data_IF_799782725289
#
_entry.id   IF_799782725289
#
_cell.length_a   1.000
_cell.length_b   1.000
_cell.length_c   1.000
_cell.angle_alpha   90.00
_cell.angle_beta   90.00
_cell.angle_gamma   90.00
#
_symmetry.space_group_name_H-M   'P 1'
#
loop_
_entity.id
_entity.type
_entity.pdbx_description
1 polymer ?
#
# COMPACT_ATOMS: atom_id res chain seq x y z
N UNK A 1 -51.43 75.58 10.76
CA UNK A 1 -51.22 74.38 11.20
C UNK A 1 -50.00 73.32 10.51
N UNK A 2 -49.13 72.67 11.24
CA UNK A 2 -48.63 71.47 10.72
C UNK A 2 -49.21 70.46 11.26
N UNK A 3 -49.12 69.49 10.95
CA UNK A 3 -49.70 67.74 11.49
C UNK A 3 -48.88 66.55 10.94
N UNK A 4 -48.20 65.93 11.93
CA UNK A 4 -48.53 65.33 13.18
C UNK A 4 -47.36 67.21 13.70
N UNK A 5 -47.95 67.05 15.56
CA UNK A 5 -47.04 68.37 15.59
C UNK A 5 -45.71 67.41 16.25
N UNK A 6 -45.47 66.74 16.32
CA UNK A 6 -44.14 65.69 16.13
C UNK A 6 -43.70 64.40 15.73
N UNK A 7 -42.68 64.18 15.08
CA UNK A 7 -42.26 63.27 14.57
C UNK A 7 -41.09 62.46 14.91
N UNK A 8 -40.91 61.22 15.10
CA UNK A 8 -40.17 60.13 15.52
C UNK A 8 -39.92 59.41 14.53
N UNK A 9 -39.04 58.99 13.67
CA UNK A 9 -38.56 58.12 12.55
C UNK A 9 -37.60 57.56 12.25
N UNK A 10 -36.99 56.74 11.93
CA UNK A 10 -35.60 55.54 11.91
C UNK A 10 -34.94 56.84 10.44
N UNK A 11 -33.28 56.61 11.03
CA UNK A 11 -32.75 57.06 9.86
C UNK A 11 -32.90 56.35 7.84
N UNK A 12 -32.83 57.43 7.20
CA UNK A 12 -33.71 56.93 6.17
C UNK A 12 -34.79 56.79 5.55
N UNK A 13 -35.72 56.82 7.10
CA UNK A 13 -37.28 56.80 6.50
C UNK A 13 -37.73 58.61 6.09
N UNK A 14 -39.37 58.21 5.99
CA UNK A 14 -39.83 59.37 5.67
C UNK A 14 -41.06 59.63 5.80
N UNK A 15 -42.02 60.93 6.36
CA UNK A 15 -42.97 61.08 6.58
C UNK A 15 -43.62 62.40 6.17
N UNK A 16 -44.81 61.99 5.64
CA UNK A 16 -45.79 63.37 4.98
C UNK A 16 -45.72 64.53 6.21
N UNK A 17 -45.72 65.50 6.18
CA UNK A 17 -46.42 66.69 7.13
C UNK A 17 -47.31 67.64 6.08
N UNK A 18 -48.66 67.88 6.87
CA UNK A 18 -49.49 68.47 6.26
C UNK A 18 -49.78 70.03 6.76
N UNK A 19 -49.82 71.03 6.01
CA UNK A 19 -49.70 71.97 6.39
C UNK A 19 -51.59 72.97 6.10
N UNK A 20 -52.24 72.91 7.49
CA UNK A 20 -53.67 73.38 7.09
C UNK A 20 -53.51 75.10 7.40
N UNK A 21 -53.79 75.86 6.69
CA UNK A 21 -54.21 77.54 7.12
C UNK A 21 -55.67 77.45 7.46
N UNK A 22 -55.57 78.44 8.31
CA UNK A 22 -57.17 78.95 9.27
C UNK A 22 -57.13 80.56 8.23
N UNK A 23 -58.24 81.06 7.76
CA UNK A 23 -58.12 82.34 6.95
C UNK A 23 -59.25 82.94 7.98
N UNK A 24 -59.04 84.46 7.53
CA UNK A 24 -60.33 85.03 9.07
C UNK A 24 -61.58 84.79 8.87
N UNK A 25 -62.12 84.59 7.93
CA UNK A 25 -63.24 83.80 7.54
C UNK A 25 -63.68 82.25 8.74
N UNK A 26 -62.77 81.91 9.24
CA UNK A 26 -62.66 80.31 9.35
C UNK A 26 -62.45 79.31 8.57
N UNK A 27 -62.44 79.54 7.36
CA UNK A 27 -62.10 78.59 6.17
C UNK A 27 -60.89 78.16 6.25
N UNK A 28 -60.46 76.62 5.87
CA UNK A 28 -59.85 76.29 5.67
C UNK A 28 -59.10 75.60 4.13
N UNK A 29 -58.18 75.25 4.03
CA UNK A 29 -57.10 75.04 3.04
C UNK A 29 -55.89 73.79 3.33
N UNK A 30 -55.78 72.98 2.86
CA UNK A 30 -54.69 72.24 2.38
C UNK A 30 -53.78 73.26 2.19
N UNK A 31 -52.42 73.61 2.27
CA UNK A 31 -51.76 74.52 1.33
C UNK A 31 -50.08 74.10 1.24
N UNK A 32 -49.96 72.60 1.53
CA UNK A 32 -49.07 71.70 2.26
C UNK A 32 -47.80 71.84 0.80
N UNK A 33 -48.33 72.13 -0.35
CA UNK A 33 -48.12 72.16 -1.78
C UNK A 33 -47.47 73.34 -2.09
N UNK A 34 -47.60 74.31 -1.68
CA UNK A 34 -47.95 75.81 -1.91
C UNK A 34 -47.30 76.61 -1.18
N UNK A 35 -46.73 76.22 0.02
CA UNK A 35 -45.93 76.94 1.05
C UNK A 35 -44.20 76.82 1.07
N UNK A 36 -43.93 77.97 1.85
CA UNK A 36 -42.28 77.49 2.13
C UNK A 36 -41.98 76.45 3.36
N UNK A 37 -41.96 75.29 3.29
CA UNK A 37 -41.03 74.32 4.34
C UNK A 37 -39.58 74.75 4.41
N UNK A 38 -39.52 74.81 6.02
CA UNK A 38 -37.90 74.91 6.51
C UNK A 38 -37.89 73.82 7.56
N UNK A 39 -36.69 73.20 7.32
CA UNK A 39 -35.79 72.26 8.67
C UNK A 39 -34.60 73.86 9.55
N UNK A 40 -34.52 73.37 10.41
CA UNK A 40 -33.35 74.04 11.77
C UNK A 40 -32.04 73.44 11.43
N UNK A 41 -31.88 72.26 11.17
CA UNK A 41 -31.16 71.66 10.76
C UNK A 41 -30.99 70.48 9.97
N UNK A 42 -30.67 70.62 8.72
CA UNK A 42 -31.00 69.72 7.49
C UNK A 42 -30.05 69.00 7.68
N UNK A 43 -28.94 68.75 8.38
CA UNK A 43 -28.37 67.84 8.56
C UNK A 43 -28.75 66.31 9.18
N UNK A 44 -29.60 66.64 10.07
CA UNK A 44 -30.48 65.55 10.85
C UNK A 44 -32.09 65.53 10.02
N UNK A 45 -32.00 66.55 9.54
CA UNK A 45 -33.53 66.00 8.67
C UNK A 45 -33.90 67.32 7.48
N UNK A 46 -34.34 66.47 6.64
CA UNK A 46 -34.86 67.25 5.68
C UNK A 46 -35.85 67.41 5.03
N UNK A 47 -36.50 67.98 4.27
CA UNK A 47 -38.03 68.67 4.12
C UNK A 47 -38.09 68.96 2.75
N UNK A 48 -39.29 68.16 2.06
CA UNK A 48 -39.29 68.63 0.29
C UNK A 48 -40.25 69.79 0.55
N UNK A 49 -40.20 70.58 -0.88
CA UNK A 49 -41.32 71.31 -0.90
C UNK A 49 -43.00 70.99 -1.24
N UNK A 50 -43.13 69.78 -0.88
CA UNK A 50 -44.73 69.30 -0.86
C UNK A 50 -44.40 68.61 0.36
N UNK A 51 -44.11 68.72 1.44
CA UNK A 51 -43.94 68.25 2.83
C UNK A 51 -43.69 67.04 3.30
N UNK A 52 -42.92 66.44 2.06
CA UNK A 52 -42.42 65.14 2.54
C UNK A 52 -40.83 65.03 3.59
N UNK A 53 -41.12 64.82 4.27
CA UNK A 53 -40.09 64.77 5.87
C UNK A 53 -38.76 63.73 5.51
N UNK A 54 -37.46 63.87 5.84
CA UNK A 54 -36.65 62.54 5.63
C UNK A 54 -35.99 62.29 6.30
N UNK A 55 -35.51 61.44 7.39
CA UNK A 55 -34.72 61.80 8.18
C UNK A 55 -33.37 61.15 8.08
N UNK A 56 -32.11 61.61 8.47
CA UNK A 56 -30.76 61.96 7.89
C UNK A 56 -29.57 61.72 8.64
N UNK A 57 -29.14 62.58 9.61
CA UNK A 57 -28.64 62.06 10.84
C UNK A 57 -29.46 61.73 12.15
N UNK A 58 -28.69 61.00 12.84
CA UNK A 58 -29.38 60.91 14.26
C UNK A 58 -29.63 61.98 15.27
N UNK A 59 -30.72 62.37 15.49
CA UNK A 59 -30.90 63.71 16.30
C UNK A 59 -31.94 64.52 16.82
N UNK A 60 -32.10 65.51 16.82
CA UNK A 60 -33.22 66.15 16.74
C UNK A 60 -33.42 67.57 15.90
N UNK A 61 -34.36 67.90 15.03
CA UNK A 61 -34.70 68.83 14.22
C UNK A 61 -35.99 69.36 14.41
N UNK A 62 -36.44 70.76 14.01
CA UNK A 62 -37.52 71.12 14.17
C UNK A 62 -37.91 71.74 12.70
N UNK A 63 -39.08 71.49 12.12
CA UNK A 63 -39.43 71.82 10.95
C UNK A 63 -40.90 72.84 11.02
N UNK A 64 -40.60 73.78 10.07
CA UNK A 64 -42.10 74.62 10.18
C UNK A 64 -42.22 75.03 8.82
N UNK A 65 -43.59 75.76 8.48
CA UNK A 65 -44.15 76.00 7.57
C UNK A 65 -44.75 77.74 7.33
N UNK A 66 -44.26 78.08 6.31
CA UNK A 66 -44.99 79.75 6.38
C UNK A 66 -45.24 80.08 4.98
N UNK A 67 -46.10 80.73 5.27
CA UNK A 67 -46.94 81.32 3.70
C UNK A 67 -47.26 82.89 4.57
N UNK A 68 -46.74 83.37 3.90
CA UNK A 68 -46.97 85.18 3.23
C UNK A 68 -46.40 85.85 4.89
N UNK A 69 -45.76 84.83 5.77
CA UNK A 69 -45.19 85.66 6.53
C UNK A 69 -45.59 85.21 7.90
N UNK A 70 -46.94 84.45 7.85
CA UNK A 70 -47.17 83.60 9.34
C UNK A 70 -46.21 82.00 9.09
N UNK A 71 -45.77 82.12 10.21
CA UNK A 71 -45.33 80.37 10.57
C UNK A 71 -46.20 80.31 11.27
N UNK A 72 -46.38 78.39 10.73
CA UNK A 72 -46.88 77.60 11.42
C UNK A 72 -46.68 77.40 13.08
N UNK A 73 -46.89 76.44 13.38
CA UNK A 73 -46.46 75.40 15.00
C UNK A 73 -45.02 74.70 14.67
N UNK A 74 -43.93 74.73 15.66
CA UNK A 74 -43.08 73.94 14.96
C UNK A 74 -43.57 72.40 14.99
N UNK A 75 -42.95 71.71 14.12
CA UNK A 75 -43.00 69.96 14.50
C UNK A 75 -41.32 69.93 14.76
N UNK A 76 -41.64 68.77 15.95
CA UNK A 76 -40.37 68.64 16.88
C UNK A 76 -40.27 67.09 15.95
N UNK A 77 -38.87 66.82 15.51
CA UNK A 77 -38.87 65.62 14.69
C UNK A 77 -37.37 65.12 15.53
N UNK A 78 -37.42 63.66 15.96
CA UNK A 78 -36.39 63.14 16.35
C UNK A 78 -36.10 61.94 15.74
N UNK A 79 -34.58 61.78 14.73
CA UNK A 79 -34.24 60.85 14.10
C UNK A 79 -33.21 60.01 14.85
N UNK A 80 -33.86 58.44 15.32
CA UNK A 80 -33.14 57.46 15.81
C UNK A 80 -32.40 56.91 14.77
N UNK A 81 -31.25 56.15 14.79
CA UNK A 81 -30.29 54.73 14.17
C UNK A 81 -31.28 54.26 13.25
N UNK A 82 -30.90 53.92 11.84
CA UNK A 82 -31.40 53.18 10.83
C UNK A 82 -31.54 52.10 11.84
N UNK A 83 -32.87 51.43 11.51
CA UNK A 83 -33.65 49.79 11.71
C UNK A 83 -33.58 49.13 10.24
N UNK A 84 -33.13 47.73 10.82
CA UNK A 84 -32.52 46.51 9.89
C UNK A 84 -33.93 46.44 8.99
N UNK A 85 -33.32 46.29 8.06
CA UNK A 85 -34.91 46.05 6.84
C UNK A 85 -34.70 44.92 6.49
N UNK A 86 -33.65 44.09 5.82
CA UNK A 86 -33.23 43.22 5.69
C UNK A 86 -32.29 41.98 5.27
N UNK A 87 -32.47 40.91 5.99
CA UNK A 87 -30.98 39.50 5.43
C UNK A 87 -31.07 38.65 4.48
N UNK A 88 -29.83 39.09 3.64
CA UNK A 88 -30.01 38.42 2.56
C UNK A 88 -28.09 37.33 3.16
N UNK A 89 -28.58 35.80 2.96
CA UNK A 89 -27.59 34.80 3.07
C UNK A 89 -26.94 34.03 1.60
N UNK A 90 -25.44 34.44 1.79
CA UNK A 90 -25.27 33.60 0.47
C UNK A 90 -24.37 32.60 1.10
N UNK A 91 -24.42 31.75 0.27
CA UNK A 91 -24.67 31.23 -1.31
C UNK A 91 -26.36 31.15 -0.50
N UNK A 92 -27.40 31.26 -1.58
CA UNK A 92 -29.34 30.97 -1.68
C UNK A 92 -29.55 29.43 -1.31
N UNK A 93 -28.10 28.48 -2.21
CA UNK A 93 -28.42 27.29 -1.98
C UNK A 93 -27.12 26.33 -1.64
N UNK A 94 -26.88 25.41 -0.98
CA UNK A 94 -25.27 24.67 -0.74
C UNK A 94 -25.92 22.90 -0.93
N UNK A 95 -25.11 22.58 -2.12
CA UNK A 95 -24.75 21.09 -1.99
C UNK A 95 -23.92 20.44 -1.64
N UNK A 96 -23.39 19.83 -0.46
CA UNK A 96 -22.04 19.35 -0.02
C UNK A 96 -22.54 18.02 0.41
N UNK A 97 -21.24 16.96 0.45
CA UNK A 97 -21.58 15.61 0.66
C UNK A 97 -21.18 15.68 1.92
N UNK A 98 -21.48 14.57 2.93
CA UNK A 98 -21.31 14.49 4.22
C UNK A 98 -20.15 14.36 4.83
N UNK A 99 -19.99 15.06 6.37
CA UNK A 99 -18.49 15.22 6.49
C UNK A 99 -18.16 17.05 6.31
N UNK A 100 -18.55 17.48 5.00
CA UNK A 100 -18.08 18.70 4.70
C UNK A 100 -18.59 19.97 5.05
N UNK A 101 -18.19 21.17 4.81
CA UNK A 101 -18.10 21.97 5.25
C UNK A 101 -18.20 23.49 4.18
N UNK A 102 -19.27 24.22 4.51
CA UNK A 102 -19.69 25.40 3.74
C UNK A 102 -20.19 26.93 4.50
N UNK A 103 -19.22 27.45 4.04
CA UNK A 103 -19.37 29.01 5.26
C UNK A 103 -20.64 29.56 4.56
N UNK A 104 -21.72 30.08 5.25
CA UNK A 104 -22.80 30.62 4.40
C UNK A 104 -22.43 32.61 5.31
N UNK A 105 -22.82 33.53 4.45
CA UNK A 105 -22.86 34.96 4.97
C UNK A 105 -24.22 35.57 4.89
N UNK A 106 -24.35 36.28 5.98
CA UNK A 106 -25.62 36.99 6.17
C UNK A 106 -25.06 38.70 6.13
N UNK A 107 -25.52 39.54 5.08
CA UNK A 107 -25.77 40.80 4.86
C UNK A 107 -27.02 41.07 5.45
N UNK A 108 -27.14 42.44 6.18
CA UNK A 108 -27.83 43.40 7.16
C UNK A 108 -28.47 44.27 6.25
N UNK A 109 -29.10 45.06 5.51
CA UNK A 109 -29.78 45.79 5.35
C UNK A 109 -30.62 47.11 6.12
N UNK A 110 -30.26 48.08 5.75
CA UNK A 110 -31.04 49.09 6.78
C UNK A 110 -31.47 49.87 5.98
N UNK A 111 -32.75 50.78 7.14
CA UNK A 111 -33.42 51.58 6.40
C UNK A 111 -32.70 53.15 5.45
N UNK A 112 -31.57 53.18 5.63
CA UNK A 112 -31.09 54.10 5.21
C UNK A 112 -30.25 54.02 3.80
N UNK A 113 -30.46 52.20 3.29
CA UNK A 113 -29.74 51.41 2.56
C UNK A 113 -28.30 51.19 2.72
N UNK A 114 -27.95 51.51 3.84
CA UNK A 114 -26.35 51.10 4.57
C UNK A 114 -26.61 49.76 4.15
N UNK A 115 -25.57 48.85 4.47
CA UNK A 115 -25.45 47.72 4.29
C UNK A 115 -24.29 47.02 5.19
N UNK A 116 -24.46 45.96 5.88
CA UNK A 116 -23.41 45.48 6.73
C UNK A 116 -23.59 43.74 7.23
N UNK A 117 -22.37 43.06 7.23
CA UNK A 117 -21.92 42.23 7.49
C UNK A 117 -22.37 41.44 9.11
N UNK A 118 -23.39 41.10 9.26
CA UNK A 118 -23.93 40.13 10.78
C UNK A 118 -23.76 38.83 10.81
N UNK A 119 -23.27 38.21 9.83
CA UNK A 119 -23.12 36.70 10.22
C UNK A 119 -22.97 35.99 11.93
N UNK A 120 -21.91 37.01 11.87
CA UNK A 120 -21.61 36.08 13.88
C UNK A 120 -22.56 37.26 14.79
N UNK A 121 -23.48 37.70 13.94
CA UNK A 121 -24.74 38.58 14.62
C UNK A 121 -26.08 38.19 14.70
N UNK A 122 -26.15 37.35 13.75
CA UNK A 122 -27.67 36.54 13.90
C UNK A 122 -27.60 35.27 14.89
N UNK A 123 -29.04 35.36 14.66
CA UNK A 123 -29.29 33.72 15.29
C UNK A 123 -29.85 32.96 14.02
N UNK A 124 -28.11 31.82 13.55
CA UNK A 124 -28.50 30.59 12.74
C UNK A 124 -29.54 29.56 13.13
N UNK A 125 -30.31 29.02 12.15
CA UNK A 125 -31.33 28.07 12.52
C UNK A 125 -31.38 26.64 11.29
N UNK A 126 -31.05 25.42 11.79
CA UNK A 126 -31.62 24.68 11.02
C UNK A 126 -32.65 24.14 11.15
N UNK A 127 -33.39 23.53 10.30
CA UNK A 127 -35.00 22.85 10.56
C UNK A 127 -34.65 21.66 10.66
N UNK A 128 -33.75 20.88 10.11
CA UNK A 128 -32.92 19.52 11.01
C UNK A 128 -31.69 19.37 10.98
N UNK A 129 -31.31 19.72 12.02
CA UNK A 129 -29.94 19.54 12.44
C UNK A 129 -29.13 17.90 12.37
N UNK A 130 -30.50 16.74 12.10
CA UNK A 130 -29.76 15.42 11.82
C UNK A 130 -28.97 15.77 10.33
N UNK A 131 -29.80 16.39 9.62
CA UNK A 131 -29.43 16.62 8.59
C UNK A 131 -28.22 17.39 8.06
N UNK A 132 -28.39 18.61 8.76
CA UNK A 132 -27.26 19.52 8.42
C UNK A 132 -27.26 20.48 9.63
N UNK A 133 -26.70 20.94 10.17
CA UNK A 133 -25.75 21.98 11.10
C UNK A 133 -24.93 22.68 11.05
N UNK A 134 -25.24 24.38 11.52
CA UNK A 134 -24.61 25.69 11.40
C UNK A 134 -24.21 26.17 12.67
N UNK A 135 -22.77 26.90 12.63
CA UNK A 135 -22.04 27.00 13.52
C UNK A 135 -23.10 28.67 13.82
N UNK A 136 -22.91 29.44 14.75
CA UNK A 136 -23.07 30.82 15.36
C UNK A 136 -22.28 31.67 14.40
N UNK A 137 -21.16 31.25 13.76
CA UNK A 137 -20.44 31.85 12.84
C UNK A 137 -20.32 31.64 11.33
N UNK A 138 -21.78 30.94 11.13
CA UNK A 138 -22.44 30.73 9.52
C UNK A 138 -21.63 29.68 8.51
N UNK A 139 -20.83 29.01 9.82
CA UNK A 139 -20.09 27.32 9.15
C UNK A 139 -21.34 26.28 8.88
N UNK A 140 -21.66 26.04 7.96
CA UNK A 140 -22.75 24.93 7.73
C UNK A 140 -21.79 23.63 7.68
N UNK A 141 -22.06 22.68 8.63
CA UNK A 141 -22.32 21.21 8.35
C UNK A 141 -23.11 19.91 7.54
N UNK A 142 -22.50 19.17 6.43
CA UNK A 142 -23.49 18.40 6.67
C UNK A 142 -23.20 16.92 7.55
N UNK A 143 -24.52 16.51 7.94
CA UNK A 143 -24.32 15.45 9.35
C UNK A 143 -25.04 14.20 8.05
N UNK A 144 -26.06 14.27 7.67
CA UNK A 144 -26.43 12.64 7.25
C UNK A 144 -27.12 13.29 6.14
N UNK A 145 -27.09 12.51 5.19
CA UNK A 145 -27.79 12.31 3.81
C UNK A 145 -29.19 13.16 3.59
N UNK A 146 -29.26 14.16 3.03
CA UNK A 146 -31.02 14.24 2.91
C UNK A 146 -31.07 15.99 2.25
N UNK A 147 -32.11 16.98 2.76
CA UNK A 147 -32.20 18.37 2.63
C UNK A 147 -32.93 18.80 4.03
N UNK A 148 -32.11 20.02 3.85
CA UNK A 148 -32.75 20.97 5.17
C UNK A 148 -32.45 22.21 4.50
N UNK A 149 -33.20 23.41 5.60
CA UNK A 149 -33.37 24.80 5.80
C UNK A 149 -32.58 25.30 6.55
N UNK A 150 -31.71 26.68 6.13
CA UNK A 150 -31.01 27.03 7.04
C UNK A 150 -31.21 28.25 7.07
N UNK A 151 -31.63 29.42 8.12
CA UNK A 151 -32.44 30.76 8.00
C UNK A 151 -30.97 31.24 8.75
N UNK A 152 -31.28 32.73 8.92
CA UNK A 152 -30.72 33.71 9.92
C UNK A 152 -32.03 34.35 10.50
N UNK A 153 -31.83 35.09 11.96
CA UNK A 153 -32.35 36.27 12.32
C UNK A 153 -31.55 37.28 13.04
N UNK A 154 -31.90 38.34 13.05
CA UNK A 154 -31.64 39.64 14.25
C UNK A 154 -32.78 40.73 14.23
N UNK A 155 -33.08 41.15 15.24
CA UNK A 155 -33.97 42.18 15.45
C UNK A 155 -35.60 41.19 14.89
N UNK A 156 -35.37 40.32 14.95
CA UNK A 156 -37.04 40.39 14.55
C UNK A 156 -36.69 39.86 12.90
N UNK A 157 -35.87 40.31 12.08
CA UNK A 157 -35.54 40.40 10.57
C UNK A 157 -35.45 39.17 10.42
N UNK A 158 -35.90 38.20 9.64
CA UNK A 158 -35.77 36.74 8.99
C UNK A 158 -34.82 36.94 7.74
N UNK A 159 -34.05 36.01 7.59
CA UNK A 159 -33.38 36.41 6.15
C UNK A 159 -34.25 35.62 5.01
N UNK A 160 -33.24 35.27 3.76
CA UNK A 160 -34.25 34.24 2.81
C UNK A 160 -33.53 32.72 3.51
N UNK A 161 -34.50 31.73 3.41
CA UNK A 161 -34.14 30.27 3.29
C UNK A 161 -33.15 30.01 2.32
N UNK A 162 -31.81 29.53 3.07
CA UNK A 162 -30.78 28.67 2.34
C UNK A 162 -31.00 26.96 2.64
N UNK A 163 -31.73 26.93 1.10
CA UNK A 163 -31.39 25.07 0.72
C UNK A 163 -30.36 24.10 0.56
N UNK A 164 -30.22 23.01 1.70
CA UNK A 164 -28.97 22.63 1.62
C UNK A 164 -29.69 20.96 1.74
N UNK A 165 -28.76 20.66 0.15
CA UNK A 165 -28.80 19.10 0.14
C UNK A 165 -27.55 18.60 0.70
N UNK A 166 -27.36 17.36 1.10
CA UNK A 166 -26.25 16.86 2.16
C UNK A 166 -26.61 15.57 1.22
N UNK A 167 -25.64 15.10 0.31
CA UNK A 167 -25.10 13.49 -0.48
C UNK A 167 -24.08 13.22 0.32
N UNK A 168 -23.77 11.63 0.06
CA UNK A 168 -23.15 10.83 0.25
C UNK A 168 -21.68 11.09 0.91
N UNK A 169 -21.24 10.80 1.60
CA UNK A 169 -19.62 10.77 1.81
C UNK A 169 -18.99 10.76 0.84
N UNK A 170 -17.61 11.24 0.60
CA UNK A 170 -17.12 10.64 -0.98
C UNK A 170 -15.63 10.09 -0.46
N UNK A 171 -15.40 9.19 -0.88
CA UNK A 171 -14.07 8.83 -0.88
C UNK A 171 -12.99 9.80 -1.06
N UNK A 172 -11.76 10.16 0.31
CA UNK A 172 -10.75 11.27 0.41
C UNK A 172 -9.65 10.59 0.37
N UNK A 173 -9.25 9.39 0.48
CA UNK A 173 -8.08 8.61 0.71
C UNK A 173 -8.37 7.12 0.86
N UNK A 174 -7.17 6.31 0.62
CA UNK A 174 -7.07 4.76 0.63
C UNK A 174 -5.62 4.82 1.16
N UNK A 175 -5.59 3.63 2.11
CA UNK A 175 -4.38 3.33 2.62
C UNK A 175 -4.21 1.77 2.19
N UNK A 176 -3.15 1.66 2.08
CA UNK A 176 -2.58 -0.18 1.92
C UNK A 176 -1.90 -0.18 3.15
N UNK A 177 -2.14 -1.92 3.93
CA UNK A 177 -1.66 -2.01 5.27
C UNK A 177 -1.16 -3.31 4.88
N UNK A 178 -0.05 -3.68 5.34
CA UNK A 178 0.86 -3.11 5.43
C UNK A 178 1.51 -2.02 4.71
N UNK A 179 2.59 -0.85 4.86
CA UNK A 179 2.95 -0.02 4.06
C UNK A 179 3.97 -0.33 3.49
N UNK A 180 5.04 -1.36 3.71
CA UNK A 180 5.96 -2.09 3.13
C UNK A 180 5.63 -3.40 3.05
N UNK A 181 6.15 -4.32 2.02
CA UNK A 181 6.38 -5.76 2.05
C UNK A 181 7.52 -6.32 2.26
N UNK A 182 7.93 -7.40 2.86
CA UNK A 182 9.20 -7.87 2.63
C UNK A 182 8.67 -9.42 2.48
N UNK A 183 9.02 -9.91 1.28
CA UNK A 183 8.50 -11.54 0.82
C UNK A 183 9.23 -12.45 0.02
N UNK A 184 8.92 -13.28 0.65
CA UNK A 184 9.82 -14.96 -0.23
C UNK A 184 9.37 -14.47 -1.15
N UNK A 185 10.37 -15.24 -2.51
CA UNK A 185 9.76 -15.80 -3.37
C UNK A 185 9.40 -16.75 -3.89
N UNK A 186 8.18 -16.85 -4.41
CA UNK A 186 7.18 -18.32 -4.08
C UNK A 186 5.96 -18.07 -2.99
N UNK A 187 6.13 -16.73 -1.80
CA UNK A 187 5.33 -16.78 -0.66
C UNK A 187 4.07 -15.33 -1.42
N UNK A 188 3.45 -15.80 -0.20
CA UNK A 188 2.04 -14.78 -0.82
C UNK A 188 1.91 -13.74 0.53
N UNK A 189 1.89 -12.54 1.00
CA UNK A 189 1.05 -11.78 1.68
C UNK A 189 -0.39 -10.77 1.46
N UNK A 190 -1.25 -10.56 2.59
CA UNK A 190 -2.62 -10.17 1.87
C UNK A 190 -1.92 -8.86 2.59
N UNK A 191 -2.57 -8.35 1.56
CA UNK A 191 -2.74 -6.58 1.56
C UNK A 191 -3.80 -6.34 1.70
N UNK A 192 -4.12 -5.62 2.87
CA UNK A 192 -5.54 -4.49 2.93
C UNK A 192 -5.71 -3.32 2.53
N UNK A 193 -6.89 -2.83 1.94
CA UNK A 193 -6.87 -1.50 1.44
C UNK A 193 -8.29 -0.66 2.39
N UNK A 194 -7.76 0.23 3.07
CA UNK A 194 -8.53 0.65 3.92
C UNK A 194 -9.00 2.13 2.91
N UNK A 195 -10.58 2.87 2.68
CA UNK A 195 -10.80 3.54 2.26
C UNK A 195 -11.34 5.07 3.39
N UNK A 196 -10.75 6.11 3.25
CA UNK A 196 -11.26 7.47 4.85
C UNK A 196 -12.47 7.78 3.25
N UNK A 197 -13.32 8.47 4.03
CA UNK A 197 -14.38 9.20 3.47
C UNK A 197 -14.32 10.35 3.97
N UNK A 198 -15.19 11.71 3.41
CA UNK A 198 -15.41 13.07 3.84
C UNK A 198 -16.02 13.59 5.59
N UNK A 199 -16.44 12.20 5.80
CA UNK A 199 -17.12 12.60 7.18
C UNK A 199 -16.23 11.75 8.60
N UNK A 200 -14.97 11.28 7.67
CA UNK A 200 -13.90 10.35 8.35
C UNK A 200 -14.38 8.84 8.87
N UNK A 201 -15.42 8.51 8.24
CA UNK A 201 -15.70 7.17 8.66
C UNK A 201 -14.92 6.43 7.79
N UNK A 202 -14.64 5.21 7.49
CA UNK A 202 -13.65 4.10 6.94
C UNK A 202 -13.82 2.97 6.92
N UNK A 203 -13.81 2.36 5.66
CA UNK A 203 -13.94 0.99 5.05
C UNK A 203 -13.17 0.28 4.30
N UNK A 204 -13.32 -1.20 4.94
CA UNK A 204 -12.78 -1.94 4.07
C UNK A 204 -12.94 -1.97 2.35
N UNK A 205 -12.04 -2.32 1.47
CA UNK A 205 -12.47 -2.06 0.19
C UNK A 205 -11.55 -2.92 -0.22
N UNK A 206 -10.68 -3.54 0.03
CA UNK A 206 -9.82 -4.68 -0.42
C UNK A 206 -10.08 -5.45 -1.70
N UNK A 207 -11.93 -5.68 -1.99
CA UNK A 207 -12.15 -6.77 -2.68
C UNK A 207 -12.52 -5.61 -3.76
N UNK A 208 -12.60 -4.12 -3.71
CA UNK A 208 -13.48 -3.28 -4.56
C UNK A 208 -12.42 -2.71 -5.13
N UNK A 209 -11.19 -2.25 -4.69
CA UNK A 209 -10.37 -1.65 -5.40
C UNK A 209 -9.80 -1.94 -6.75
N UNK A 210 -9.10 -1.53 -7.83
CA UNK A 210 -8.18 -1.91 -8.76
C UNK A 210 -6.97 -1.72 -8.29
N UNK A 211 -6.38 -3.19 -7.91
CA UNK A 211 -4.89 -3.41 -7.28
C UNK A 211 -4.38 -3.43 -8.63
N UNK A 212 -2.98 -2.73 -8.75
CA UNK A 212 -1.85 -2.52 -9.45
C UNK A 212 -0.35 -2.57 -9.20
N UNK A 213 0.20 -3.69 -9.84
CA UNK A 213 1.33 -3.80 -9.51
C UNK A 213 2.12 -3.03 -10.99
N UNK A 214 3.42 -2.43 -10.31
CA UNK A 214 4.46 -1.60 -11.53
C UNK A 214 5.06 -2.48 -12.17
N UNK A 215 5.83 -4.00 -11.82
CA UNK A 215 6.32 -4.58 -12.19
C UNK A 215 5.69 -6.41 -11.93
N UNK A 216 5.01 -6.69 -12.83
CA UNK A 216 4.49 -7.95 -12.21
C UNK A 216 5.65 -9.11 -12.47
N UNK A 217 6.82 -8.64 -12.97
CA UNK A 217 7.66 -10.11 -13.34
C UNK A 217 8.42 -10.23 -11.60
N UNK A 218 8.84 -8.80 -10.80
CA UNK A 218 9.07 -8.86 -9.43
C UNK A 218 7.90 -9.76 -8.40
N UNK A 219 6.75 -8.28 -8.81
CA UNK A 219 5.44 -9.22 -7.78
C UNK A 219 4.16 -9.10 -8.84
N UNK A 220 3.41 -10.27 -8.34
CA UNK A 220 1.39 -10.20 -8.15
C UNK A 220 0.81 -9.68 -7.59
N UNK A 221 -0.55 -9.17 -7.68
CA UNK A 221 -1.23 -8.93 -6.96
C UNK A 221 -2.89 -9.26 -7.39
N UNK A 222 -3.35 -9.90 -6.27
CA UNK A 222 -5.10 -10.11 -7.00
C UNK A 222 -6.11 -9.55 -6.69
N UNK A 223 -6.83 -9.23 -7.31
CA UNK A 223 -8.14 -8.50 -6.88
C UNK A 223 -8.29 -8.73 -5.72
N UNK A 224 -8.36 -9.55 -4.94
CA UNK A 224 -8.58 -9.31 -3.47
C UNK A 224 -7.29 -9.27 -2.47
N UNK A 225 -6.65 -8.80 -2.95
CA UNK A 225 -5.29 -8.06 -2.54
C UNK A 225 -4.07 -9.01 -1.88
N UNK A 226 -4.31 -9.97 -2.26
CA UNK A 226 -3.36 -11.64 -2.29
C UNK A 226 -2.29 -11.30 -2.87
N UNK A 227 -0.79 -10.46 -2.19
CA UNK A 227 0.61 -10.13 -3.15
C UNK A 227 1.22 -11.70 -3.34
N UNK A 228 1.84 -12.00 -4.46
CA UNK A 228 2.90 -13.16 -4.51
C UNK A 228 4.17 -12.23 -5.19
N UNK A 229 5.17 -12.93 -4.47
CA UNK A 229 6.84 -12.78 -5.02
C UNK A 229 7.22 -13.31 -6.07
N UNK A 230 7.12 -13.18 -7.13
CA UNK A 230 7.95 -13.76 -8.11
C UNK A 230 9.36 -14.07 -8.61
N UNK A 231 10.00 -12.77 -8.69
CA UNK A 231 11.35 -12.97 -8.75
C UNK A 231 11.82 -11.96 -7.83
N UNK A 232 13.39 -12.00 -7.66
CA UNK A 232 14.37 -11.41 -6.50
C UNK A 232 14.32 -9.63 -7.37
N UNK A 233 13.86 -8.56 -6.24
CA UNK A 233 13.75 -7.48 -6.58
C UNK A 233 12.93 -6.22 -6.03
N UNK A 234 12.84 -5.40 -6.30
CA UNK A 234 11.39 -4.59 -6.11
C UNK A 234 10.57 -3.93 -6.54
N UNK A 235 9.39 -3.94 -6.52
CA UNK A 235 7.95 -3.56 -6.96
C UNK A 235 7.55 -2.50 -6.60
N UNK A 236 6.39 -1.89 -6.53
CA UNK A 236 5.54 -0.70 -5.80
C UNK A 236 4.44 -1.42 -6.39
N UNK A 237 2.90 -1.52 -5.76
CA UNK A 237 1.40 -1.84 -5.71
C UNK A 237 1.05 -0.87 -5.54
N UNK A 238 -0.16 -0.15 -6.04
CA UNK A 238 -1.43 0.55 -5.47
C UNK A 238 -2.53 0.45 -5.63
N UNK A 239 -3.38 1.01 -5.27
CA UNK A 239 -4.77 0.40 -5.41
C UNK A 239 -5.51 1.58 -5.47
N UNK A 240 -6.67 1.58 -6.42
CA UNK A 240 -7.42 2.96 -6.65
C UNK A 240 -8.89 2.53 -6.95
N UNK A 241 -9.81 3.47 -6.68
CA UNK A 241 -11.58 3.43 -6.20
C UNK A 241 -11.88 4.86 -6.63
N UNK A 242 -12.62 4.50 -7.46
CA UNK A 242 -13.66 6.18 -7.74
C UNK A 242 -12.89 7.51 -8.18
N UNK A 243 -11.54 7.59 -8.43
CA UNK A 243 -10.45 7.96 -9.20
C UNK A 243 -9.65 8.63 -8.07
N UNK A 244 -9.55 7.57 -6.72
CA UNK A 244 -8.59 8.08 -5.77
C UNK A 244 -7.52 6.89 -6.07
N UNK A 245 -6.25 7.42 -5.64
CA UNK A 245 -5.00 6.54 -5.37
C UNK A 245 -4.76 6.09 -4.04
N UNK A 246 -3.86 4.92 -3.61
CA UNK A 246 -2.96 4.99 -2.67
C UNK A 246 -1.89 5.84 -2.82
N UNK A 247 -1.39 5.71 -1.94
CA UNK A 247 0.45 5.67 -1.49
C UNK A 247 0.76 4.53 -2.33
N UNK A 248 1.91 4.39 -2.79
CA UNK A 248 2.79 3.47 -3.42
C UNK A 248 2.92 2.80 -1.93
N UNK A 249 2.73 1.29 -1.93
CA UNK A 249 3.81 0.10 -0.88
C UNK A 249 4.81 -0.59 -1.81
N UNK A 250 5.90 -0.29 -1.09
CA UNK A 250 7.06 -1.12 -1.82
C UNK A 250 6.82 -2.00 -1.63
N UNK A 251 6.96 -2.93 -2.12
CA UNK A 251 6.98 -4.70 -2.13
C UNK A 251 8.86 -5.01 -2.77
N UNK A 252 9.62 -5.34 -0.95
CA UNK A 252 10.62 -6.17 -1.60
C UNK A 252 10.85 -7.93 -1.66
N UNK A 253 11.17 -8.18 -3.18
CA UNK A 253 10.88 -9.57 -3.10
C UNK A 253 12.77 -9.97 -2.60
N UNK A 254 12.53 -10.96 -1.75
CA UNK A 254 13.61 -11.33 -1.12
C UNK A 254 14.08 -12.83 -1.67
N UNK A 255 14.93 -13.23 -1.77
CA UNK A 255 15.10 -14.84 -1.53
C UNK A 255 15.41 -15.10 0.29
N UNK A 256 14.39 -15.83 0.40
CA UNK A 256 14.38 -16.27 1.92
C UNK A 256 15.47 -17.00 1.53
N UNK A 257 17.01 -17.09 2.52
CA UNK A 257 17.33 -18.33 2.97
C UNK A 257 16.59 -19.08 3.89
N UNK A 258 16.23 -20.17 3.45
CA UNK A 258 15.43 -21.10 4.31
C UNK A 258 16.12 -21.05 5.89
N UNK A 259 15.78 -19.97 6.59
CA UNK A 259 16.01 -20.55 8.28
C UNK A 259 16.01 -21.83 8.81
N UNK A 260 17.27 -22.00 9.03
CA UNK A 260 17.41 -23.54 9.72
C UNK A 260 17.77 -24.51 8.67
N UNK A 261 18.34 -24.28 7.34
CA UNK A 261 19.37 -24.70 6.38
C UNK A 261 20.87 -24.19 6.07
N UNK A 262 21.60 -25.25 5.44
CA UNK A 262 22.56 -24.57 4.75
C UNK A 262 22.16 -23.63 3.80
N UNK A 263 23.45 -22.92 3.53
CA UNK A 263 23.50 -21.29 2.26
C UNK A 263 23.90 -23.11 1.21
N UNK A 264 24.58 -23.52 0.52
CA UNK A 264 24.86 -24.52 -0.25
C UNK A 264 25.75 -25.88 0.08
N UNK A 265 26.14 -26.40 -0.80
CA UNK A 265 26.41 -27.43 -0.64
C UNK A 265 28.05 -27.83 -1.69
N UNK A 266 29.19 -27.50 -1.03
CA UNK A 266 30.68 -27.24 -1.91
C UNK A 266 31.18 -28.75 -2.23
N UNK A 267 31.45 -29.53 -3.63
CA UNK A 267 31.90 -30.70 -4.11
C UNK A 267 33.07 -30.28 -4.82
N UNK A 268 33.79 -30.51 -4.95
CA UNK A 268 35.46 -30.04 -5.36
C UNK A 268 35.33 -28.73 -5.93
N UNK A 269 35.23 -28.62 -7.41
CA UNK A 269 35.14 -27.06 -8.15
C UNK A 269 33.46 -26.73 -8.50
N UNK A 270 32.55 -27.27 -7.45
CA UNK A 270 31.24 -26.94 -7.97
C UNK A 270 30.65 -27.44 -6.55
N UNK A 271 29.64 -26.17 -6.59
CA UNK A 271 28.48 -25.47 -5.63
C UNK A 271 27.04 -26.23 -6.20
N UNK A 272 26.31 -27.18 -5.37
CA UNK A 272 24.67 -27.36 -5.23
C UNK A 272 23.77 -26.74 -4.72
N UNK A 273 22.84 -26.11 -5.06
CA UNK A 273 21.80 -25.71 -3.96
C UNK A 273 21.65 -26.75 -2.90
N UNK A 274 20.83 -26.65 -1.75
CA UNK A 274 20.54 -27.31 -0.50
C UNK A 274 19.38 -28.32 -1.04
N UNK A 275 18.74 -28.09 -2.23
CA UNK A 275 17.78 -28.72 -2.64
C UNK A 275 17.67 -29.34 -3.71
N UNK A 276 18.99 -29.10 -4.42
CA UNK A 276 19.40 -29.82 -5.86
C UNK A 276 19.02 -31.54 -5.47
N UNK A 277 18.96 -32.16 -3.93
CA UNK A 277 18.87 -33.41 -4.04
C UNK A 277 20.01 -34.33 -4.16
N UNK A 278 21.13 -33.70 -4.07
CA UNK A 278 22.46 -34.32 -3.70
C UNK A 278 22.94 -34.86 -2.23
N UNK A 279 23.66 -35.64 -2.65
CA UNK A 279 23.88 -36.80 -3.41
C UNK A 279 23.01 -37.96 -3.65
N UNK A 280 22.98 -38.69 -4.73
CA UNK A 280 22.42 -39.70 -4.80
C UNK A 280 23.14 -40.83 -5.63
N UNK A 281 24.49 -40.46 -5.38
CA UNK A 281 25.86 -41.70 -5.64
C UNK A 281 26.57 -41.62 -4.08
N UNK A 282 27.36 -42.57 -3.90
CA UNK A 282 28.10 -42.46 -2.83
C UNK A 282 29.60 -43.53 -2.93
N UNK A 283 30.38 -43.64 -2.50
CA UNK A 283 31.77 -44.16 -2.24
C UNK A 283 32.64 -44.15 -1.47
N UNK A 284 33.61 -44.92 -0.78
CA UNK A 284 34.29 -45.07 -0.08
C UNK A 284 35.18 -43.45 -0.09
N UNK A 285 34.98 -43.08 0.91
CA UNK A 285 36.23 -41.73 0.82
C UNK A 285 35.46 -40.39 -0.06
N UNK A 286 33.95 -41.03 -0.35
CA UNK A 286 33.57 -39.32 -1.08
C UNK A 286 33.43 -38.11 0.57
N UNK A 287 33.61 -37.24 -0.28
CA UNK A 287 33.49 -35.49 0.75
C UNK A 287 33.26 -34.65 0.25
N UNK A 288 31.58 -33.85 0.95
CA UNK A 288 31.42 -32.38 0.60
C UNK A 288 31.04 -31.43 1.77
N UNK A 289 31.43 -30.38 1.72
CA UNK A 289 30.72 -29.46 2.51
C UNK A 289 29.75 -28.66 2.47
N UNK A 290 29.25 -28.94 3.80
CA UNK A 290 27.81 -28.24 3.96
C UNK A 290 27.97 -26.72 4.48
N UNK A 291 27.92 -25.78 4.09
CA UNK A 291 28.22 -24.54 3.88
C UNK A 291 27.21 -23.35 4.91
N UNK A 292 27.74 -23.40 6.06
CA UNK A 292 27.08 -22.33 7.31
C UNK A 292 26.61 -20.71 6.98
N UNK A 293 25.22 -20.30 7.45
CA UNK A 293 25.47 -18.89 6.93
C UNK A 293 26.38 -18.20 8.26
N UNK A 294 26.88 -18.96 9.10
CA UNK A 294 28.05 -18.49 9.93
C UNK A 294 29.61 -19.25 9.86
N UNK A 295 30.15 -19.44 10.81
CA UNK A 295 31.65 -19.83 10.96
C UNK A 295 30.77 -20.98 11.27
N UNK A 296 31.49 -21.97 10.54
CA UNK A 296 31.33 -23.45 10.70
C UNK A 296 31.61 -24.08 12.07
N UNK A 297 32.72 -23.17 13.02
CA UNK A 297 33.02 -23.46 14.59
C UNK A 297 31.91 -23.21 15.26
N UNK A 298 31.17 -22.62 14.97
CA UNK A 298 29.83 -22.17 15.88
C UNK A 298 28.42 -22.84 16.06
N UNK A 299 28.73 -23.61 15.40
CA UNK A 299 27.86 -25.64 15.51
C UNK A 299 28.58 -26.20 15.95
N UNK A 300 27.64 -27.58 16.26
CA UNK A 300 27.95 -28.52 16.91
C UNK A 300 27.51 -29.62 15.79
N UNK A 301 28.44 -30.58 15.44
CA UNK A 301 28.29 -31.03 13.90
C UNK A 301 27.58 -32.64 14.47
N UNK A 302 26.95 -32.75 13.75
CA UNK A 302 26.56 -34.88 13.97
C UNK A 302 26.19 -35.29 12.92
N UNK A 303 25.82 -36.69 12.56
CA UNK A 303 25.52 -37.66 11.99
C UNK A 303 24.51 -38.67 12.64
N UNK A 304 23.36 -38.68 12.02
CA UNK A 304 23.07 -39.93 12.43
C UNK A 304 23.12 -41.27 11.60
N UNK A 305 24.02 -41.19 10.86
CA UNK A 305 24.26 -42.70 9.71
C UNK A 305 25.60 -42.63 10.73
N UNK A 306 25.83 -44.06 10.78
CA UNK A 306 27.08 -44.80 11.35
C UNK A 306 28.49 -44.53 10.02
N UNK A 307 27.97 -44.66 9.00
CA UNK A 307 29.15 -44.76 7.74
C UNK A 307 29.21 -43.19 7.34
N UNK A 308 28.87 -42.63 7.73
CA UNK A 308 28.87 -40.99 7.65
C UNK A 308 29.62 -40.26 8.42
N UNK A 309 30.31 -39.21 8.62
CA UNK A 309 31.44 -38.48 9.27
C UNK A 309 31.10 -37.42 9.28
N UNK A 310 31.17 -35.92 10.06
CA UNK A 310 31.37 -34.60 9.69
C UNK A 310 31.96 -34.31 10.61
N UNK A 311 33.06 -33.33 10.11
CA UNK A 311 33.97 -32.74 11.31
C UNK A 311 33.49 -31.24 11.09
N UNK A 312 34.45 -29.86 12.16
CA UNK A 312 34.18 -28.76 12.50
C UNK A 312 34.16 -28.16 11.35
N UNK A 313 34.42 -28.22 10.28
CA UNK A 313 34.82 -27.52 9.15
C UNK A 313 33.51 -27.72 8.50
N UNK A 314 32.46 -28.28 8.44
CA UNK A 314 31.09 -28.81 7.94
C UNK A 314 31.22 -30.03 6.88
N UNK A 315 32.77 -30.40 6.80
CA UNK A 315 33.21 -31.55 5.63
C UNK A 315 32.56 -32.73 6.13
N UNK A 316 31.39 -33.41 5.70
CA UNK A 316 30.65 -34.51 5.40
C UNK A 316 31.64 -35.65 4.40
N UNK A 317 32.16 -36.70 5.19
CA UNK A 317 32.99 -38.06 4.72
C UNK A 317 32.34 -39.39 4.60
N UNK A 318 32.11 -39.89 3.20
CA UNK A 318 31.77 -41.49 3.61
C UNK A 318 32.83 -42.30 3.48
N UNK A 319 32.82 -42.82 5.37
CA UNK A 319 33.77 -43.93 5.49
C UNK A 319 33.90 -45.32 5.36
N UNK A 320 32.49 -45.57 5.35
CA UNK A 320 32.09 -46.56 4.90
C UNK A 320 30.93 -46.91 3.95
N UNK A 321 30.76 -48.24 3.19
CA UNK A 321 29.58 -48.84 2.72
C UNK A 321 27.93 -48.16 3.15
N UNK A 322 27.20 -47.17 2.61
CA UNK A 322 25.92 -46.79 3.08
C UNK A 322 25.30 -47.43 2.25
N UNK A 323 24.07 -47.32 2.91
CA UNK A 323 22.20 -48.34 2.31
C UNK A 323 21.36 -47.15 2.02
N UNK A 324 20.15 -47.14 1.83
CA UNK A 324 19.26 -46.94 0.76
C UNK A 324 18.67 -45.57 2.18
N UNK A 325 18.85 -45.96 3.42
CA UNK A 325 18.18 -45.12 4.54
C UNK A 325 18.55 -43.92 4.30
N UNK A 326 17.71 -43.06 4.81
CA UNK A 326 18.22 -41.48 4.43
C UNK A 326 18.75 -40.95 5.74
N UNK A 327 19.57 -40.13 5.14
CA UNK A 327 21.24 -39.74 6.51
C UNK A 327 20.90 -38.32 6.69
N UNK A 328 21.05 -37.87 8.04
CA UNK A 328 20.72 -36.44 8.25
C UNK A 328 22.32 -36.15 8.69
N UNK A 329 22.52 -35.00 8.27
CA UNK A 329 23.30 -34.13 9.53
C UNK A 329 22.79 -33.41 9.26
N UNK A 330 23.13 -32.95 11.07
CA UNK A 330 22.58 -31.50 11.85
C UNK A 330 24.19 -31.22 12.42
N UNK A 331 23.84 -29.57 12.31
CA UNK A 331 24.87 -28.32 12.29
C UNK A 331 23.79 -27.92 13.96
N UNK A 332 24.02 -27.82 14.88
CA UNK A 332 23.71 -27.25 16.17
C UNK A 332 24.34 -26.32 16.49
N UNK A 333 23.92 -24.78 16.82
CA UNK A 333 24.66 -23.47 17.01
C UNK A 333 24.73 -23.53 18.48
N UNK A 334 26.04 -23.52 19.25
CA UNK A 334 26.34 -23.74 20.01
C UNK A 334 26.51 -22.16 20.79
N UNK A 335 25.34 -21.20 20.52
CA UNK A 335 25.12 -19.99 21.01
C UNK A 335 23.66 -20.38 21.53
N UNK A 336 22.94 -21.98 21.18
CA UNK A 336 21.69 -21.64 21.30
C UNK A 336 20.69 -21.35 19.99
N UNK A 337 19.80 -21.94 19.17
CA UNK A 337 19.10 -21.66 18.47
C UNK A 337 18.18 -22.95 17.47
N UNK A 338 17.50 -22.62 16.74
CA UNK A 338 17.22 -23.32 15.66
C UNK A 338 18.45 -24.62 14.85
N UNK A 339 18.76 -25.49 15.11
CA UNK A 339 19.93 -26.54 14.23
C UNK A 339 19.44 -26.17 12.64
N UNK A 340 20.49 -26.67 12.00
CA UNK A 340 20.86 -26.52 10.64
C UNK A 340 20.54 -28.03 10.27
N UNK A 341 19.81 -28.84 9.23
CA UNK A 341 19.93 -30.00 9.01
C UNK A 341 19.66 -30.00 8.05
N UNK A 342 20.45 -31.36 7.26
CA UNK A 342 20.31 -31.84 5.59
C UNK A 342 20.31 -33.26 6.10
N UNK A 343 19.20 -33.60 4.93
CA UNK A 343 18.89 -34.86 4.86
C UNK A 343 19.09 -35.55 3.13
N UNK A 344 19.67 -36.47 2.91
CA UNK A 344 19.71 -36.80 1.85
C UNK A 344 20.02 -38.60 1.95
N UNK A 345 19.41 -39.21 0.76
CA UNK A 345 19.13 -40.54 -0.03
C UNK A 345 20.07 -40.85 -0.56
N UNK A 346 20.99 -42.13 -1.12
CA UNK A 346 21.66 -42.47 -1.79
C UNK A 346 21.25 -43.88 -2.49
N UNK A 347 21.22 -43.89 -4.32
CA UNK A 347 21.13 -44.93 -4.79
C UNK A 347 21.86 -45.88 -5.19
N UNK A 348 23.03 -45.37 -4.98
CA UNK A 348 24.06 -46.45 -5.63
C UNK A 348 25.45 -46.15 -5.10
N UNK A 349 25.92 -47.11 -4.72
CA UNK A 349 27.44 -46.96 -4.33
C UNK A 349 28.31 -47.68 -5.23
N UNK A 350 29.58 -47.33 -5.23
CA UNK A 350 30.54 -47.02 -6.44
C UNK A 350 31.54 -47.37 -5.70
N UNK A 351 32.31 -48.85 -6.43
CA UNK A 351 33.80 -49.29 -6.14
C UNK A 351 34.70 -49.19 -7.30
N UNK A 352 35.53 -49.05 -7.29
CA UNK A 352 36.67 -49.47 -8.20
C UNK A 352 38.26 -49.96 -7.51
N UNK A 353 38.84 -50.40 -8.27
CA UNK A 353 39.97 -51.70 -8.77
C UNK A 353 41.18 -50.94 -8.38
N UNK A 354 41.03 -49.58 -8.28
CA UNK A 354 42.21 -49.10 -7.97
C UNK A 354 42.84 -48.24 -9.64
N UNK A 355 44.22 -48.34 -9.61
CA UNK A 355 45.07 -48.31 -10.44
C UNK A 355 45.30 -49.49 -11.27
N UNK A 356 44.47 -50.33 -11.29
CA UNK A 356 45.12 -51.76 -12.06
C UNK A 356 44.04 -51.74 -13.34
N UNK A 357 44.75 -51.95 -14.48
CA UNK A 357 43.86 -51.88 -15.73
C UNK A 357 43.64 -52.99 -16.20
N UNK A 358 42.79 -53.01 -16.77
CA UNK A 358 42.12 -54.48 -16.93
C UNK A 358 41.36 -54.94 -18.59
N UNK A 359 41.32 -55.69 -19.13
CA UNK A 359 40.44 -55.73 -19.95
C UNK A 359 38.70 -55.76 -19.55
N UNK A 360 37.55 -55.69 -20.14
CA UNK A 360 36.12 -55.92 -20.03
C UNK A 360 35.73 -56.91 -19.82
N UNK A 361 36.26 -58.24 -19.65
CA UNK A 361 35.95 -59.16 -18.92
C UNK A 361 36.37 -59.42 -18.07
N UNK A 362 37.72 -59.21 -16.99
CA UNK A 362 38.42 -59.06 -16.23
C UNK A 362 37.52 -58.07 -15.43
N UNK A 363 37.70 -56.64 -15.78
CA UNK A 363 36.59 -56.01 -15.24
C UNK A 363 35.03 -56.62 -14.53
N UNK A 364 34.54 -57.17 -15.46
CA UNK A 364 33.13 -57.58 -15.40
C UNK A 364 33.46 -58.84 -14.06
N UNK A 365 34.34 -59.81 -14.25
CA UNK A 365 34.90 -60.64 -13.47
C UNK A 365 34.75 -60.53 -11.78
N UNK A 366 35.37 -59.26 -11.90
CA UNK A 366 36.28 -58.51 -10.86
C UNK A 366 34.30 -57.99 -9.83
N UNK A 367 33.76 -57.46 -10.51
CA UNK A 367 32.28 -56.93 -10.13
C UNK A 367 31.59 -58.10 -9.64
N UNK A 368 31.51 -59.37 -10.51
CA UNK A 368 30.67 -59.96 -10.10
C UNK A 368 31.56 -60.69 -8.36
N UNK A 369 32.95 -60.84 -8.57
CA UNK A 369 33.19 -61.65 -7.39
C UNK A 369 33.53 -60.45 -6.06
N UNK A 370 32.46 -59.38 -6.05
CA UNK A 370 32.60 -58.07 -5.15
C UNK A 370 31.26 -58.68 -4.10
N UNK A 371 31.78 -58.81 -2.57
CA UNK A 371 30.42 -59.32 -1.88
C UNK A 371 29.42 -58.24 -1.45
N UNK A 372 28.17 -58.11 -0.94
CA UNK A 372 27.66 -59.97 -1.57
C UNK A 372 27.54 -60.34 -2.61
N UNK A 373 28.32 -61.31 -3.67
CA UNK A 373 28.05 -61.42 -4.80
C UNK A 373 27.45 -61.73 -5.95
N UNK A 374 27.13 -61.29 -6.75
CA UNK A 374 26.10 -61.20 -7.80
C UNK A 374 25.31 -59.52 -7.52
N UNK A 375 25.30 -58.71 -6.60
CA UNK A 375 24.75 -57.28 -6.20
C UNK A 375 25.77 -56.34 -7.51
N UNK A 376 26.77 -56.39 -7.27
CA UNK A 376 27.84 -55.34 -8.41
C UNK A 376 27.60 -55.87 -9.47
N UNK A 377 27.44 -54.36 -10.33
CA UNK A 377 27.44 -54.81 -11.64
C UNK A 377 28.12 -53.57 -12.32
N UNK A 378 29.00 -53.46 -13.91
CA UNK A 378 29.72 -52.74 -14.33
C UNK A 378 28.95 -51.76 -14.87
N UNK A 379 28.18 -50.29 -14.08
CA UNK A 379 27.73 -49.64 -14.64
C UNK A 379 27.58 -48.59 -15.73
N UNK A 380 26.14 -48.91 -16.54
CA UNK A 380 26.20 -47.75 -18.00
C UNK A 380 26.96 -46.58 -17.67
N UNK A 381 27.07 -46.13 -18.77
CA UNK A 381 27.90 -45.03 -18.65
C UNK A 381 27.77 -43.42 -18.25
N UNK A 382 26.09 -43.46 -18.45
CA UNK A 382 24.80 -42.77 -17.82
C UNK A 382 25.20 -42.76 -16.53
N UNK A 383 25.27 -43.76 -15.42
CA UNK A 383 25.51 -43.46 -14.09
C UNK A 383 26.69 -42.72 -13.37
N UNK A 384 27.72 -42.98 -14.33
CA UNK A 384 29.01 -42.39 -14.37
C UNK A 384 28.98 -40.97 -15.14
N UNK A 385 28.77 -40.46 -15.87
CA UNK A 385 28.69 -39.06 -16.38
C UNK A 385 28.10 -39.26 -17.52
N UNK A 386 27.85 -38.02 -18.35
CA UNK A 386 27.03 -37.63 -19.47
C UNK A 386 27.80 -36.85 -20.43
N UNK A 387 27.80 -37.12 -22.08
CA UNK A 387 28.06 -36.49 -23.02
C UNK A 387 27.50 -35.28 -23.43
N UNK A 388 27.91 -34.09 -23.65
CA UNK A 388 28.95 -33.73 -23.36
C UNK A 388 29.09 -33.89 -21.16
N UNK A 389 30.07 -33.65 -20.86
CA UNK A 389 30.01 -33.87 -19.42
C UNK A 389 29.66 -32.80 -18.79
N UNK A 390 28.64 -32.41 -18.00
CA UNK A 390 28.31 -31.36 -17.11
C UNK A 390 27.82 -31.89 -15.48
N UNK A 391 28.30 -31.22 -14.79
CA UNK A 391 28.31 -31.04 -13.23
C UNK A 391 26.60 -31.23 -12.46
N UNK A 392 26.13 -32.19 -11.73
CA UNK A 392 25.00 -32.21 -11.47
C UNK A 392 24.51 -33.86 -11.02
N UNK A 393 23.11 -33.90 -10.40
CA UNK A 393 22.98 -34.96 -9.76
C UNK A 393 22.38 -36.06 -10.64
N UNK A 394 22.94 -36.82 -9.93
CA UNK A 394 22.25 -38.60 -10.80
C UNK A 394 23.38 -39.08 -10.93
N UNK A 395 24.78 -39.04 -11.42
CA UNK A 395 25.60 -39.49 -11.17
C UNK A 395 26.49 -39.63 -10.80
N UNK A 396 27.78 -40.36 -10.66
CA UNK A 396 29.19 -40.41 -10.11
C UNK A 396 30.12 -39.13 -10.25
N UNK A 397 30.41 -38.49 -11.48
CA UNK A 397 31.41 -37.96 -12.00
C UNK A 397 30.58 -36.54 -11.59
N UNK A 398 29.26 -36.61 -12.15
CA UNK A 398 28.52 -35.29 -12.07
C UNK A 398 28.37 -34.97 -10.47
N UNK A 399 27.89 -35.59 -10.10
CA UNK A 399 28.04 -35.22 -8.54
C UNK A 399 29.18 -34.78 -8.13
N UNK A 400 30.23 -35.94 -8.05
CA UNK A 400 31.61 -35.57 -7.40
C UNK A 400 32.60 -34.88 -8.29
N UNK A 401 32.81 -34.91 -9.62
CA UNK A 401 33.43 -33.97 -10.50
C UNK A 401 34.95 -35.14 -10.40
N UNK A 402 35.88 -34.21 -10.12
CA UNK A 402 37.29 -35.35 -10.66
C UNK A 402 37.27 -35.96 -9.71
N UNK A 403 37.38 -37.31 -9.77
CA UNK A 403 37.33 -38.68 -8.65
C UNK A 403 38.90 -38.85 -8.28
N UNK A 404 39.90 -38.07 -8.64
CA UNK A 404 41.50 -37.84 -8.57
C UNK A 404 41.65 -37.43 -7.18
N UNK A 405 40.55 -35.94 -7.07
CA UNK A 405 40.78 -35.55 -5.88
C UNK A 405 40.31 -36.31 -4.26
N UNK A 406 39.68 -37.22 -4.90
CA UNK A 406 39.72 -37.62 -3.28
C UNK A 406 40.28 -38.64 -2.67
N UNK A 407 41.36 -38.54 -2.34
CA UNK A 407 42.92 -39.00 -1.88
C UNK A 407 42.37 -40.65 -1.14
N UNK A 408 41.22 -40.25 -0.04
CA UNK A 408 40.97 -41.56 0.56
C UNK A 408 40.21 -42.73 -0.23
N UNK A 409 39.84 -42.82 -1.73
CA UNK A 409 38.96 -43.11 -2.28
C UNK A 409 39.79 -44.41 -3.49
N UNK A 410 39.11 -45.42 -3.53
CA UNK A 410 39.83 -46.46 -4.63
C UNK A 410 39.85 -45.92 -6.46
N UNK A 411 39.22 -44.59 -6.37
CA UNK A 411 39.40 -43.91 -7.52
C UNK A 411 40.75 -43.00 -8.42
N UNK A 412 41.83 -43.79 -8.10
CA UNK A 412 43.25 -43.54 -8.37
C UNK A 412 43.35 -43.84 -9.53
N UNK A 413 42.72 -43.95 -10.96
CA UNK A 413 42.94 -43.99 -12.42
C UNK A 413 42.22 -43.73 -13.22
N UNK A 414 42.46 -42.70 -14.39
CA UNK A 414 41.13 -41.99 -14.81
C UNK A 414 39.95 -42.92 -15.96
N UNK A 415 40.52 -43.61 -16.30
CA UNK A 415 39.33 -44.56 -17.28
C UNK A 415 39.22 -45.62 -16.47
N UNK A 416 37.71 -45.46 -16.72
CA UNK A 416 37.20 -46.58 -16.28
C UNK A 416 35.81 -47.66 -16.90
N UNK A 417 35.54 -48.47 -16.78
CA UNK A 417 34.65 -49.23 -17.85
C UNK A 417 33.48 -49.11 -17.48
N UNK A 418 32.65 -48.59 -18.74
CA UNK A 418 31.11 -49.00 -18.74
C UNK A 418 30.87 -49.97 -19.66
N UNK A 419 29.55 -50.87 -19.30
CA UNK A 419 28.63 -52.05 -19.35
C UNK A 419 27.92 -51.57 -20.85
N UNK A 420 27.94 -49.93 -21.02
CA UNK A 420 27.01 -49.47 -22.32
C UNK A 420 27.80 -49.95 -23.33
N UNK A 421 27.32 -50.44 -25.11
CA UNK A 421 28.50 -51.06 -25.90
C UNK A 421 27.84 -50.38 -26.82
N UNK A 422 28.90 -49.52 -27.90
CA UNK A 422 28.73 -49.24 -29.21
C UNK A 422 28.32 -50.12 -30.15
N UNK A 423 28.79 -51.24 -30.03
CA UNK A 423 28.91 -52.75 -30.95
C UNK A 423 29.36 -53.95 -30.29
N UNK A 424 29.30 -54.90 -31.04
CA UNK A 424 29.26 -56.02 -30.49
C UNK A 424 31.36 -56.14 -30.25
N UNK A 425 31.57 -56.01 -28.89
CA UNK A 425 33.18 -56.12 -28.23
C UNK A 425 33.53 -54.70 -27.92
N UNK A 426 32.65 -53.43 -28.42
CA UNK A 426 33.48 -52.29 -28.12
C UNK A 426 32.06 -51.61 -27.35
N UNK A 427 33.02 -51.43 -25.91
CA UNK A 427 32.54 -50.53 -24.87
C UNK A 427 32.13 -49.05 -24.60
N UNK A 428 31.74 -48.35 -24.10
CA UNK A 428 32.26 -47.24 -23.62
C UNK A 428 33.30 -47.63 -22.30
N UNK A 429 33.59 -46.38 -22.13
CA UNK A 429 34.57 -45.78 -20.78
C UNK A 429 34.44 -44.53 -20.19
N UNK A 430 34.70 -43.94 -19.22
CA UNK A 430 34.32 -42.31 -18.88
C UNK A 430 35.90 -42.86 -17.96
N UNK A 431 36.44 -41.02 -18.50
CA UNK A 431 37.28 -40.44 -18.01
C UNK A 431 36.84 -39.81 -16.76
N UNK A 432 36.83 -40.23 -15.60
CA UNK A 432 36.60 -39.61 -14.28
C UNK A 432 37.55 -38.43 -13.37
N UNK A 433 38.35 -38.13 -14.47
CA UNK A 433 39.19 -36.91 -14.16
C UNK A 433 38.44 -35.69 -14.73
N UNK A 434 37.70 -36.26 -15.86
CA UNK A 434 36.97 -35.27 -16.77
C UNK A 434 35.41 -35.71 -17.12
N UNK A 435 35.01 -36.55 -16.69
CA UNK A 435 33.79 -36.98 -17.15
C UNK A 435 33.04 -37.42 -18.47
N UNK A 436 34.51 -37.14 -19.70
CA UNK A 436 34.68 -37.40 -20.65
C UNK A 436 34.03 -38.62 -21.33
N UNK A 437 33.01 -39.40 -21.55
CA UNK A 437 32.67 -40.35 -21.96
C UNK A 437 33.40 -40.99 -23.68
N UNK A 438 33.81 -41.93 -23.99
CA UNK A 438 34.68 -42.25 -24.83
C UNK A 438 34.59 -43.97 -25.12
N UNK A 439 34.95 -44.39 -26.04
CA UNK A 439 34.58 -45.75 -26.34
C UNK A 439 36.02 -46.44 -27.03
N UNK A 440 36.24 -47.62 -26.76
CA UNK A 440 37.22 -48.90 -27.41
C UNK A 440 36.83 -50.10 -27.54
N UNK A 441 37.56 -50.99 -28.01
CA UNK A 441 37.83 -52.76 -27.97
C UNK A 441 37.87 -53.03 -26.91
N UNK A 442 36.80 -54.31 -26.42
CA UNK A 442 37.26 -54.69 -24.75
C UNK A 442 38.14 -55.80 -24.69
N UNK A 443 38.34 -56.82 -25.77
CA UNK A 443 39.45 -58.05 -25.79
C UNK A 443 40.75 -57.79 -25.86
N UNK A 444 40.96 -56.72 -25.96
CA UNK A 444 42.54 -56.89 -26.04
C UNK A 444 43.21 -55.38 -25.19
N UNK A 445 42.18 -54.27 -24.87
CA UNK A 445 42.63 -52.65 -23.94
C UNK A 445 42.64 -53.09 -22.72
N UNK A 446 43.77 -53.02 -22.17
CA UNK A 446 44.26 -52.77 -20.93
C UNK A 446 44.09 -51.77 -20.55
N UNK A 447 43.33 -50.32 -20.92
CA UNK A 447 43.84 -48.70 -20.96
C UNK A 447 43.11 -48.51 -19.33
N UNK A 448 41.90 -49.23 -18.75
CA UNK A 448 40.64 -48.95 -18.07
C UNK A 448 40.83 -49.92 -16.98
N UNK A 449 40.59 -49.29 -15.87
CA UNK A 449 40.06 -49.90 -14.55
C UNK A 449 38.83 -50.51 -14.47
N UNK A 450 38.27 -51.40 -13.74
CA UNK A 450 37.03 -51.50 -13.09
C UNK A 450 36.51 -50.65 -12.53
N UNK A 451 35.35 -50.51 -12.27
CA UNK A 451 33.91 -49.93 -11.72
C UNK A 451 32.96 -50.76 -11.71
N UNK A 452 32.20 -50.58 -10.64
CA UNK A 452 31.38 -51.71 -9.61
C UNK A 452 30.17 -50.17 -9.67
N UNK A 453 28.55 -50.65 -9.56
CA UNK A 453 27.85 -49.95 -8.56
C UNK A 453 26.96 -51.24 -7.96
N UNK A 454 26.56 -50.76 -6.88
CA UNK A 454 25.65 -51.67 -6.28
C UNK A 454 24.73 -50.94 -6.27
N UNK A 455 23.54 -50.82 -6.87
CA UNK A 455 22.16 -50.30 -6.10
C UNK A 455 21.87 -50.65 -4.87
N UNK A 456 20.54 -49.65 -4.45
CA UNK A 456 20.73 -49.74 -2.78
C UNK A 456 19.62 -49.71 -2.47
#
# INVERSE_FOLDING_TARGET
QVTPPSVSLAKGQTQQLTATATYSDNTTADISSSIAWLSDDAATATITPNGLLTGVEQGNAEVTASLDGVTGNAVQVTVTDAILTTIEITPPSVSLSKGQTQQLTATATYSDNTTADVTSSVAWLSDDAATATITATGLLTGVEQGSAEVTASLDGVTGNAVQVTVTDAILTAIEITPPSVSVGKGQTQQLTATATYSDNTTANVTSSVAWLSDDAATATITATGLLTGVEQGSAEVTASLDGVTSDRVTVNVVVTPLFGAFEDISVNDFTFAVDAGFPTTGFDGAEFVLNTPSTPSDYTWSSDAPWVSVDNSGMVSFISQGDAAPVTITATPTSGGTSLSYTFTIASWFRSNGSSRVTYSEARTWCNEQQPSYKWKIPAYRLLSQAPAIRGVGALWREWGDMMNYGNSTFTWRGHWSSTTVSTGNYYFVYLDSGNVNWTAGSNNTSNAAICALTL
#
